data_IF_388435137777
#
_entry.id   IF_388435137777
#
_cell.length_a   1.000
_cell.length_b   1.000
_cell.length_c   1.000
_cell.angle_alpha   90.00
_cell.angle_beta   90.00
_cell.angle_gamma   90.00
#
_symmetry.space_group_name_H-M   'P 1'
#
loop_
_entity.id
_entity.type
_entity.pdbx_description
1 polymer ?
#
# COMPACT_ATOMS: atom_id res chain seq x y z
N UNK A 1 9.28 18.84 45.66
CA UNK A 1 10.16 18.34 43.98
C UNK A 1 9.36 16.97 44.15
N UNK A 2 8.54 17.07 43.18
CA UNK A 2 8.69 15.25 42.82
C UNK A 2 8.62 15.42 41.26
N UNK A 3 9.78 14.26 41.15
CA UNK A 3 10.36 13.26 40.42
C UNK A 3 9.41 12.89 39.01
N UNK A 4 8.80 13.10 38.24
CA UNK A 4 8.15 12.48 37.48
C UNK A 4 8.57 11.55 36.52
N UNK A 5 9.28 10.13 37.04
CA UNK A 5 9.99 9.25 36.69
C UNK A 5 9.18 8.10 35.39
N UNK A 6 9.09 8.73 34.53
CA UNK A 6 8.54 7.80 32.76
C UNK A 6 8.78 6.53 33.15
N UNK A 7 7.83 5.85 33.64
CA UNK A 7 8.08 4.12 33.98
C UNK A 7 7.88 3.75 32.60
N UNK A 8 8.89 2.98 32.16
CA UNK A 8 9.49 1.80 30.76
C UNK A 8 8.70 1.06 31.10
N UNK A 9 7.63 1.20 30.27
CA UNK A 9 7.02 -0.51 29.95
C UNK A 9 7.56 -0.90 28.86
N UNK A 10 8.21 -1.95 29.60
CA UNK A 10 8.70 -3.40 29.02
C UNK A 10 7.45 -3.94 28.37
N UNK A 11 6.81 -3.62 27.02
CA UNK A 11 5.95 -4.27 26.44
C UNK A 11 6.90 -5.77 25.82
N UNK A 12 7.19 -6.47 26.42
CA UNK A 12 7.73 -7.99 25.49
C UNK A 12 6.51 -8.49 24.79
N UNK A 13 6.41 -8.52 23.27
CA UNK A 13 5.46 -9.25 22.67
C UNK A 13 4.86 -8.41 21.35
N UNK A 14 4.83 -7.04 21.52
CA UNK A 14 4.30 -6.22 20.80
C UNK A 14 5.22 -6.06 19.19
N UNK A 15 4.55 -6.53 18.24
CA UNK A 15 5.48 -5.90 17.01
C UNK A 15 5.74 -4.17 17.11
N UNK A 16 6.59 -4.44 17.29
CA UNK A 16 6.62 -2.54 16.97
C UNK A 16 6.78 -2.21 15.28
N UNK A 17 5.82 -1.88 15.15
CA UNK A 17 5.59 -1.41 13.95
C UNK A 17 6.32 -0.12 13.52
N UNK A 18 7.53 0.14 13.39
CA UNK A 18 8.48 0.87 13.22
C UNK A 18 7.54 2.05 12.42
N UNK A 19 6.82 2.83 12.61
CA UNK A 19 6.71 4.23 11.99
C UNK A 19 7.79 4.53 11.11
N UNK A 20 7.66 4.71 9.88
CA UNK A 20 8.60 5.15 9.19
C UNK A 20 8.37 6.54 9.35
N UNK A 21 9.64 7.10 9.49
CA UNK A 21 10.36 8.51 10.32
C UNK A 21 10.62 9.05 9.05
N UNK A 22 10.39 10.24 8.42
CA UNK A 22 10.76 10.65 7.33
C UNK A 22 11.44 12.11 7.69
N UNK A 23 12.58 12.26 6.85
CA UNK A 23 13.53 13.30 7.34
C UNK A 23 14.63 13.85 6.14
N UNK A 24 15.25 14.88 6.48
CA UNK A 24 15.65 15.69 4.73
C UNK A 24 16.76 14.62 4.41
N UNK A 25 17.10 13.91 5.54
CA UNK A 25 18.27 12.67 5.46
C UNK A 25 18.03 11.55 4.39
N UNK A 26 16.47 11.17 4.25
CA UNK A 26 15.71 9.66 3.94
C UNK A 26 14.84 9.89 3.19
N UNK A 27 14.50 11.35 2.86
CA UNK A 27 13.22 11.32 1.95
C UNK A 27 13.33 12.77 1.18
N UNK A 28 12.76 13.18 -0.05
CA UNK A 28 12.53 14.31 -0.18
C UNK A 28 12.28 15.50 -0.25
N UNK A 29 11.91 15.42 1.84
CA UNK A 29 11.67 16.29 2.28
C UNK A 29 12.74 17.60 2.21
N UNK A 30 11.79 18.66 1.68
CA UNK A 30 13.60 20.22 1.77
C UNK A 30 14.15 20.34 2.81
N UNK A 31 13.38 20.27 4.07
CA UNK A 31 13.91 20.77 5.62
C UNK A 31 13.09 19.18 6.39
N UNK A 32 13.16 19.35 7.67
CA UNK A 32 12.82 18.58 8.59
C UNK A 32 11.89 19.89 9.31
N UNK A 33 11.62 21.25 9.03
CA UNK A 33 10.79 22.06 9.82
C UNK A 33 9.50 22.07 8.81
N UNK A 34 8.83 21.40 9.02
CA UNK A 34 7.33 21.10 8.63
C UNK A 34 6.27 22.30 9.38
N UNK A 35 6.07 22.99 8.43
CA UNK A 35 4.84 23.96 8.61
C UNK A 35 3.31 23.25 8.64
N UNK A 36 2.86 22.79 7.80
CA UNK A 36 1.81 21.84 8.05
C UNK A 36 1.90 20.78 7.40
N UNK A 37 0.86 19.85 7.44
CA UNK A 37 0.42 18.97 6.72
C UNK A 37 -0.82 18.47 6.06
N UNK A 38 -1.33 18.50 5.20
CA UNK A 38 -2.60 18.10 4.64
C UNK A 38 -2.56 16.89 3.94
N UNK A 39 -4.02 16.07 4.00
CA UNK A 39 -4.09 14.55 3.77
C UNK A 39 -5.59 14.63 2.93
N UNK A 40 -5.05 14.44 1.73
CA UNK A 40 -6.63 14.10 0.49
C UNK A 40 -6.85 12.50 0.85
N UNK A 41 -7.98 12.53 1.56
CA UNK A 41 -8.58 11.16 2.44
C UNK A 41 -9.32 10.27 0.95
N UNK A 42 -9.43 10.73 -0.06
CA UNK A 42 -9.98 10.09 -1.29
C UNK A 42 -8.64 9.45 -1.93
N UNK A 43 -7.48 9.61 -1.89
CA UNK A 43 -6.34 8.86 -2.71
C UNK A 43 -5.14 8.94 -1.71
N UNK A 44 -5.44 9.50 -0.15
CA UNK A 44 -3.83 8.40 0.04
C UNK A 44 -2.79 9.91 0.13
N UNK A 45 -3.42 10.78 -0.51
CA UNK A 45 -2.05 11.74 -1.24
C UNK A 45 -1.68 12.87 0.50
N UNK A 46 -1.35 12.52 1.30
CA UNK A 46 -0.04 13.45 2.11
C UNK A 46 0.55 14.63 1.57
N UNK A 47 -0.07 15.97 1.56
CA UNK A 47 1.06 17.21 1.72
C UNK A 47 1.68 17.20 2.66
N UNK A 48 2.92 17.48 2.52
CA UNK A 48 3.42 18.11 3.85
C UNK A 48 4.57 19.73 2.94
N UNK A 49 3.93 20.86 3.85
CA UNK A 49 4.47 22.06 3.20
C UNK A 49 5.63 21.94 4.33
N UNK A 50 6.60 22.90 3.83
CA UNK A 50 8.01 23.26 4.90
C UNK A 50 8.43 24.81 4.54
N UNK A 51 9.14 25.36 5.16
CA UNK A 51 9.70 26.90 4.67
C UNK A 51 10.55 26.72 3.63
N UNK A 52 11.13 25.63 3.34
CA UNK A 52 11.58 25.60 1.44
C UNK A 52 10.46 24.89 0.38
N UNK A 53 9.80 25.12 0.43
CA UNK A 53 8.75 23.88 0.06
C UNK A 53 7.86 22.78 0.21
N UNK A 54 7.18 22.08 -0.63
CA UNK A 54 6.09 21.81 -0.58
C UNK A 54 6.67 20.00 -1.18
N UNK A 55 6.01 19.45 -0.73
CA UNK A 55 5.93 17.66 -1.25
C UNK A 55 5.05 17.19 -0.76
N UNK A 56 4.51 16.07 -2.11
CA UNK A 56 3.64 15.19 -1.64
C UNK A 56 4.16 13.59 -1.62
N UNK A 57 3.38 13.02 -0.91
CA UNK A 57 3.91 11.45 -0.77
C UNK A 57 2.14 10.80 -0.92
N UNK A 58 2.22 9.64 -1.45
CA UNK A 58 1.42 9.04 -1.39
C UNK A 58 1.65 8.00 -0.37
N UNK A 59 0.55 7.87 0.26
CA UNK A 59 0.49 7.14 1.77
C UNK A 59 -0.61 6.03 1.69
N UNK A 60 -0.93 5.14 3.00
CA UNK A 60 -2.18 4.34 2.86
C UNK A 60 -3.24 4.99 3.65
N UNK A 61 -2.82 5.77 3.45
CA UNK A 61 -3.59 6.93 4.93
C UNK A 61 -4.97 7.42 4.25
N UNK A 62 -6.07 6.87 3.61
CA UNK A 62 -7.10 6.61 2.99
C UNK A 62 -8.32 6.74 4.14
N UNK A 63 -9.48 7.45 4.14
CA UNK A 63 -10.95 7.16 4.73
C UNK A 63 -10.57 5.45 4.37
N UNK A 64 -10.71 4.29 5.42
CA UNK A 64 -11.26 3.28 4.79
C UNK A 64 -12.97 3.32 4.81
N UNK A 65 -13.15 2.35 3.22
CA UNK A 65 -14.29 2.56 3.28
C UNK A 65 -14.52 1.16 3.70
N UNK A 66 -15.77 0.60 4.60
CA UNK A 66 -15.79 -0.76 4.99
C UNK A 66 -16.40 -1.66 3.46
N UNK A 67 -16.63 -1.13 2.48
CA UNK A 67 -16.99 -1.59 1.71
C UNK A 67 -15.91 -1.66 0.20
N UNK A 68 -15.99 -2.43 -0.84
CA UNK A 68 -14.89 -2.29 -1.87
C UNK A 68 -16.26 -1.66 -2.60
N UNK A 69 -15.48 -0.58 -3.30
CA UNK A 69 -16.33 0.21 -3.93
C UNK A 69 -14.83 0.52 -5.73
N UNK A 70 -15.57 0.34 -6.96
CA UNK A 70 -14.59 0.30 -7.90
C UNK A 70 -13.50 -0.03 -7.93
N UNK A 71 -13.53 -1.14 -8.22
CA UNK A 71 -11.92 -1.91 -7.57
C UNK A 71 -11.53 -1.92 -8.63
N UNK A 72 -9.87 -1.58 -9.05
CA UNK A 72 -9.63 -1.50 -9.91
C UNK A 72 -7.83 -1.69 -9.76
N UNK A 73 -7.14 -2.10 -10.66
CA UNK A 73 -5.84 -3.05 -10.95
C UNK A 73 -5.47 -2.14 -12.00
N UNK A 74 -3.51 -1.18 -11.48
CA UNK A 74 -2.44 -0.38 -12.55
C UNK A 74 -1.46 -0.39 -12.26
N UNK A 75 -0.13 0.14 -13.04
CA UNK A 75 -0.97 -0.31 -14.14
C UNK A 75 -1.33 -1.58 -15.15
N UNK A 76 -2.05 -1.63 -15.89
CA UNK A 76 -2.55 -2.94 -16.78
C UNK A 76 -2.93 -2.66 -18.36
N UNK A 77 -2.27 -2.91 -19.23
CA UNK A 77 -0.81 -3.72 -18.96
C UNK A 77 0.32 -3.47 -18.35
N UNK A 78 1.12 -4.30 -17.63
CA UNK A 78 2.16 -4.21 -16.91
C UNK A 78 3.02 -4.32 -18.04
N UNK A 79 3.94 -3.27 -18.55
CA UNK A 79 4.79 -3.01 -19.70
C UNK A 79 5.95 -3.82 -19.10
N UNK A 80 7.31 -3.98 -19.74
CA UNK A 80 8.71 -4.70 -19.87
C UNK A 80 9.53 -3.70 -18.92
N UNK A 81 9.37 -2.60 -19.53
CA UNK A 81 10.28 -1.64 -18.58
C UNK A 81 9.29 -0.98 -17.65
N UNK A 82 8.50 -1.62 -16.62
CA UNK A 82 7.75 -0.99 -15.58
C UNK A 82 8.06 -2.08 -14.51
N UNK A 83 9.25 -1.22 -13.33
CA UNK A 83 9.84 -1.65 -11.94
C UNK A 83 9.31 -1.16 -10.90
N UNK A 84 8.01 -0.33 -11.19
CA UNK A 84 7.34 0.17 -10.17
C UNK A 84 6.38 -0.47 -9.16
N UNK A 85 5.29 -0.09 -8.46
CA UNK A 85 4.48 -1.33 -7.88
C UNK A 85 2.95 -1.37 -8.44
N UNK A 86 2.81 -2.65 -8.90
CA UNK A 86 1.18 -2.56 -9.40
C UNK A 86 0.55 -2.61 -8.00
N UNK A 87 -0.69 -1.89 -8.12
CA UNK A 87 -1.43 -1.19 -7.16
C UNK A 87 -2.93 -1.95 -7.33
N UNK A 88 -3.59 -2.28 -6.18
CA UNK A 88 -5.22 -2.64 -6.39
C UNK A 88 -5.81 -2.25 -5.50
N UNK A 89 -6.69 -1.09 -6.24
CA UNK A 89 -7.05 0.03 -5.07
C UNK A 89 -8.67 -0.22 -5.33
N UNK A 90 -9.31 0.65 -4.25
CA UNK A 90 -10.79 0.50 -3.98
C UNK A 90 -11.27 -0.48 -3.04
N UNK A 91 -10.68 -1.14 -2.59
CA UNK A 91 -10.87 -2.53 -1.54
C UNK A 91 -11.34 -1.77 -0.23
N UNK A 92 -12.10 -2.62 0.55
CA UNK A 92 -12.41 -2.50 1.95
C UNK A 92 -11.17 -2.52 3.04
N UNK A 93 -10.65 -2.22 3.91
CA UNK A 93 -10.28 -1.97 4.81
C UNK A 93 -9.31 -3.71 5.13
N UNK A 94 -8.66 -4.19 5.28
CA UNK A 94 -8.09 -5.35 5.86
C UNK A 94 -8.41 -6.47 4.71
N UNK A 95 -9.12 -6.32 4.11
CA UNK A 95 -9.61 -7.27 2.38
C UNK A 95 -8.35 -7.97 1.84
N UNK A 96 -8.66 -9.49 1.92
CA UNK A 96 -7.59 -10.18 1.24
C UNK A 96 -7.53 -9.84 -0.50
N UNK A 97 -5.71 -9.92 -0.96
CA UNK A 97 -5.97 -10.27 -2.31
C UNK A 97 -4.91 -11.19 -2.86
N UNK A 98 -5.75 -11.90 -3.69
CA UNK A 98 -5.01 -12.93 -4.49
C UNK A 98 -4.66 -12.62 -5.96
N UNK A 99 -3.47 -13.15 -6.48
CA UNK A 99 -3.29 -13.02 -7.93
C UNK A 99 -3.07 -14.55 -8.35
N UNK A 100 -3.59 -15.06 -9.26
CA UNK A 100 -2.96 -16.33 -10.12
C UNK A 100 -2.43 -16.46 -11.07
N UNK A 101 -2.17 -16.98 -12.08
CA UNK A 101 -2.11 -17.21 -13.59
C UNK A 101 -3.43 -17.91 -13.74
N UNK A 102 -2.93 -18.06 -15.16
CA UNK A 102 -4.19 -18.66 -15.86
C UNK A 102 -4.57 -20.46 -15.73
N UNK A 103 -2.89 -20.92 -14.85
CA UNK A 103 -3.40 -22.04 -14.11
C UNK A 103 -3.43 -22.44 -12.77
N UNK A 104 -4.46 -21.35 -12.55
CA UNK A 104 -4.53 -21.14 -10.85
C UNK A 104 -3.75 -21.12 -10.01
N UNK A 105 -2.31 -21.02 -10.48
CA UNK A 105 -0.96 -21.16 -9.17
C UNK A 105 -0.96 -19.70 -8.39
N UNK A 106 -1.04 -19.55 -7.56
CA UNK A 106 -1.30 -18.24 -6.77
C UNK A 106 0.37 -17.83 -7.12
N UNK A 107 0.66 -16.36 -7.55
CA UNK A 107 1.86 -15.74 -8.23
C UNK A 107 2.39 -14.56 -6.94
N UNK A 108 0.88 -13.95 -5.83
CA UNK A 108 1.41 -12.72 -4.82
C UNK A 108 -0.15 -13.23 -4.30
N UNK A 109 -0.09 -13.04 -2.80
CA UNK A 109 -1.01 -12.51 -2.25
C UNK A 109 -0.67 -11.63 -0.83
N UNK A 110 -1.86 -10.60 -0.50
CA UNK A 110 -1.20 -9.79 0.18
C UNK A 110 -2.89 -9.29 0.79
N UNK A 111 -2.73 -8.43 2.18
CA UNK A 111 -3.81 -7.85 2.80
C UNK A 111 -3.74 -6.40 2.32
N UNK A 112 -5.02 -5.71 2.05
CA UNK A 112 -5.04 -4.26 2.32
C UNK A 112 -5.06 -3.50 3.06
N UNK A 113 -4.07 -2.33 3.11
CA UNK A 113 -3.90 -1.15 4.05
C UNK A 113 -4.52 -0.30 3.49
N UNK A 114 -5.13 0.62 4.11
CA UNK A 114 -5.83 1.73 3.40
C UNK A 114 -6.90 1.97 2.22
N UNK A 115 -7.27 0.27 2.31
CA UNK A 115 -8.29 -0.01 1.05
C UNK A 115 -7.16 0.35 -0.44
N UNK A 116 -5.71 -0.35 0.24
CA UNK A 116 -5.13 -0.47 -1.25
C UNK A 116 -3.97 -1.83 -0.76
N UNK A 117 -3.83 -2.39 -1.69
CA UNK A 117 -2.65 -3.59 -1.48
C UNK A 117 -1.53 -3.29 -3.19
N UNK A 118 -0.29 -3.06 -2.37
CA UNK A 118 0.71 -3.14 -3.24
C UNK A 118 1.70 -4.60 -3.55
N UNK A 119 2.12 -4.75 -4.82
CA UNK A 119 2.29 -5.65 -5.32
C UNK A 119 3.96 -5.34 -6.43
N UNK A 120 4.95 -5.75 -5.72
CA UNK A 120 6.23 -5.13 -6.73
C UNK A 120 6.55 -5.99 -7.82
N UNK A 121 5.83 -6.57 -8.51
CA UNK A 121 5.22 -7.72 -10.05
C UNK A 121 6.15 -8.84 -9.87
N UNK A 122 6.68 -9.14 -8.48
CA UNK A 122 7.74 -10.22 -8.65
C UNK A 122 7.03 -11.50 -8.01
N UNK A 123 6.74 -12.84 -8.44
CA UNK A 123 6.04 -14.06 -7.91
C UNK A 123 6.89 -14.28 -6.66
N UNK A 124 6.12 -15.30 -5.82
CA UNK A 124 6.48 -16.09 -4.88
C UNK A 124 8.46 -16.22 -4.70
N UNK A 125 8.68 -16.71 -6.03
CA UNK A 125 10.34 -17.07 -6.08
C UNK A 125 10.80 -16.05 -6.36
N UNK A 126 10.53 -14.43 -6.36
CA UNK A 126 11.16 -13.41 -6.95
C UNK A 126 11.41 -13.03 -8.21
N UNK A 127 10.64 -13.99 -9.14
CA UNK A 127 10.94 -13.96 -10.47
C UNK A 127 10.23 -12.89 -11.47
N UNK A 128 9.87 -12.35 -12.37
CA UNK A 128 9.30 -11.62 -12.65
C UNK A 128 8.19 -13.02 -13.59
N UNK A 129 6.68 -12.48 -13.32
CA UNK A 129 5.68 -12.93 -13.85
C UNK A 129 6.24 -13.20 -15.65
N UNK A 130 5.79 -14.13 -16.59
CA UNK A 130 5.99 -14.44 -17.89
C UNK A 130 4.72 -13.65 -18.72
N UNK A 131 4.65 -13.09 -19.67
CA UNK A 131 3.65 -12.57 -20.40
C UNK A 131 2.39 -13.96 -20.72
N UNK A 132 1.39 -12.90 -20.03
CA UNK A 132 0.35 -13.73 -20.30
C UNK A 132 -0.81 -12.67 -19.50
N UNK A 133 -1.97 -13.34 -19.16
CA UNK A 133 -3.22 -12.48 -18.72
C UNK A 133 -2.87 -13.39 -16.76
N UNK A 134 -3.52 -12.72 -15.93
CA UNK A 134 -3.43 -13.10 -14.54
C UNK A 134 -4.78 -12.63 -13.65
N UNK A 135 -5.27 -13.17 -12.85
CA UNK A 135 -6.59 -12.82 -12.11
C UNK A 135 -6.32 -12.37 -11.21
N UNK A 136 -6.98 -11.33 -10.51
CA UNK A 136 -6.94 -10.97 -9.21
C UNK A 136 -7.81 -10.76 -8.62
N UNK A 137 -7.91 -11.65 -7.26
CA UNK A 137 -9.46 -11.83 -6.78
C UNK A 137 -9.00 -11.02 -5.63
N UNK A 138 -10.25 -10.49 -5.00
CA UNK A 138 -10.17 -9.63 -4.04
C UNK A 138 -11.52 -9.91 -2.80
N UNK A 139 -11.33 -10.10 -2.07
CA UNK A 139 -12.34 -10.55 -1.03
C UNK A 139 -12.54 -9.83 0.15
N UNK A 140 -13.54 -9.12 0.80
CA UNK A 140 -13.54 -8.26 1.93
C UNK A 140 -13.31 -9.17 3.35
N UNK A 141 -13.05 -8.83 4.40
CA UNK A 141 -12.70 -9.39 5.81
C UNK A 141 -13.67 -10.59 6.27
N UNK A 142 -14.98 -10.35 5.77
CA UNK A 142 -16.34 -10.84 5.96
C UNK A 142 -16.70 -11.88 4.92
N UNK A 143 -15.79 -11.74 3.95
CA UNK A 143 -15.78 -12.92 2.56
C UNK A 143 -17.34 -12.57 2.28
N UNK A 144 -18.00 -11.85 2.29
CA UNK A 144 -19.69 -11.78 1.97
C UNK A 144 -19.38 -10.98 0.41
N UNK A 145 -18.29 -10.34 0.49
CA UNK A 145 -18.01 -9.53 -1.16
C UNK A 145 -16.55 -9.99 -1.42
N UNK A 146 -17.05 -10.31 -3.29
CA UNK A 146 -15.81 -10.71 -3.69
C UNK A 146 -15.40 -9.67 -5.03
N UNK A 147 -14.73 -9.70 -5.45
CA UNK A 147 -14.35 -8.59 -6.75
C UNK A 147 -13.35 -9.78 -7.61
N UNK A 148 -13.26 -10.25 -9.03
CA UNK A 148 -12.31 -9.93 -9.66
C UNK A 148 -11.74 -9.64 -10.70
N UNK A 149 -10.92 -9.64 -10.97
CA UNK A 149 -10.36 -8.46 -12.40
C UNK A 149 -9.01 -9.04 -12.69
N UNK A 150 -8.93 -8.36 -14.12
CA UNK A 150 -7.66 -9.35 -14.76
C UNK A 150 -6.51 -8.22 -15.22
N UNK A 151 -5.71 -8.56 -15.03
CA UNK A 151 -4.23 -8.45 -14.81
C UNK A 151 -3.47 -8.97 -16.04
N UNK A 152 -2.77 -7.98 -16.96
CA UNK A 152 -2.02 -8.08 -18.34
C UNK A 152 -0.67 -8.10 -18.20
N UNK A 153 0.22 -9.03 -18.25
CA UNK A 153 1.70 -8.55 -17.89
C UNK A 153 2.20 -8.93 -19.27
N UNK A 154 3.19 -7.84 -19.95
CA UNK A 154 3.66 -7.66 -21.22
C UNK A 154 5.22 -8.11 -21.30
N UNK A 155 6.23 -9.01 -21.85
CA UNK A 155 7.83 -9.20 -21.58
C UNK A 155 7.97 -8.43 -22.93
#
# INVERSE_FOLDING_TARGET
QAEDGIRDYKVTGVQTCALPIFTQENSPLPTNAISDIAINQDNGEVFIATEEGMISYFSTATNFDQEMKNVRVFPNPVLPEFDGNITVDGLAYNSSVRITDAAGNVVFQGQSEGGRVFWNGKTTDGQRPATGMYYVYCSNPDGKKTESLQLTFIH
#
